data_IF_786297522675
#
_entry.id   IF_786297522675
#
_cell.length_a   1.000
_cell.length_b   1.000
_cell.length_c   1.000
_cell.angle_alpha   90.00
_cell.angle_beta   90.00
_cell.angle_gamma   90.00
#
_symmetry.space_group_name_H-M   'P 1'
#
loop_
_entity.id
_entity.type
_entity.pdbx_description
1 polymer ?
#
# COMPACT_ATOMS: atom_id res chain seq x y z
N UNK A 1 5.78 -8.23 21.72
CA UNK A 1 4.83 -9.29 20.61
C UNK A 1 5.14 -8.66 19.61
N UNK A 2 5.04 -9.43 18.61
CA UNK A 2 5.03 -9.11 16.94
C UNK A 2 3.90 -8.32 16.29
N UNK A 3 3.89 -7.57 15.81
CA UNK A 3 2.20 -7.46 14.62
C UNK A 3 1.58 -9.03 14.60
N UNK A 4 2.08 -9.40 13.77
CA UNK A 4 1.55 -10.56 13.57
C UNK A 4 0.95 -11.35 14.48
N UNK A 5 1.33 -11.52 15.60
CA UNK A 5 0.81 -12.25 17.54
C UNK A 5 0.21 -11.37 17.74
N UNK A 6 -0.03 -9.96 17.38
CA UNK A 6 -1.80 -9.47 18.55
C UNK A 6 -2.00 -9.16 17.01
N UNK A 7 -2.50 -9.31 15.95
CA UNK A 7 -3.36 -9.45 15.06
C UNK A 7 -4.11 -11.10 14.92
N UNK A 8 -3.31 -12.12 15.32
CA UNK A 8 -3.54 -13.38 15.67
C UNK A 8 -4.28 -13.82 16.96
N UNK A 9 -4.50 -12.58 17.61
CA UNK A 9 -5.56 -12.52 18.95
C UNK A 9 -7.13 -12.84 18.72
N UNK A 10 -8.13 -14.14 19.39
CA UNK A 10 -9.13 -14.44 18.94
C UNK A 10 -10.15 -13.42 18.96
N UNK A 11 -10.02 -12.42 20.01
CA UNK A 11 -10.93 -11.24 19.96
C UNK A 11 -10.52 -10.32 19.12
N UNK A 12 -9.26 -9.84 18.35
CA UNK A 12 -9.41 -9.16 17.18
C UNK A 12 -9.52 -9.36 15.96
N UNK A 13 -9.92 -11.09 15.65
CA UNK A 13 -10.02 -11.60 14.05
C UNK A 13 -11.50 -11.25 13.42
N UNK A 14 -10.97 -10.82 12.57
CA UNK A 14 -11.64 -10.19 11.29
C UNK A 14 -12.34 -8.81 12.04
N UNK A 15 -11.78 -7.92 12.85
CA UNK A 15 -12.18 -6.91 13.12
C UNK A 15 -10.49 -6.07 13.04
N UNK A 16 -9.47 -5.97 12.77
CA UNK A 16 -8.57 -5.83 12.11
C UNK A 16 -7.87 -6.00 10.56
N UNK A 17 -7.51 -5.63 9.80
CA UNK A 17 -6.88 -5.56 8.49
C UNK A 17 -5.68 -6.60 9.24
N UNK A 18 -4.97 -7.89 7.88
CA UNK A 18 -4.21 -8.62 8.28
C UNK A 18 -2.92 -7.86 8.17
N UNK A 19 -1.53 -8.66 8.63
CA UNK A 19 -0.68 -7.44 8.29
C UNK A 19 0.44 -7.33 6.90
N UNK A 20 -0.11 -7.82 5.97
CA UNK A 20 0.45 -7.70 4.72
C UNK A 20 -0.57 -6.42 4.20
N UNK A 21 -1.81 -6.50 4.31
CA UNK A 21 -2.64 -5.06 3.94
C UNK A 21 -2.37 -4.04 4.66
N UNK A 22 -1.93 -4.52 6.28
CA UNK A 22 -1.54 -3.33 6.94
C UNK A 22 0.13 -2.76 6.28
N UNK A 23 0.86 -3.33 5.69
CA UNK A 23 2.08 -2.90 5.31
C UNK A 23 1.56 -2.06 3.98
N UNK A 24 0.75 -2.57 3.31
CA UNK A 24 0.40 -1.78 2.07
C UNK A 24 -0.36 -0.32 2.28
N UNK A 25 -1.37 -0.24 3.45
CA UNK A 25 -1.99 0.82 4.17
C UNK A 25 -1.26 1.95 4.30
N UNK A 26 0.05 1.60 5.25
CA UNK A 26 0.85 2.31 5.95
C UNK A 26 2.04 2.61 4.76
N UNK A 27 2.44 1.98 3.61
CA UNK A 27 3.33 1.97 2.41
C UNK A 27 2.90 3.44 1.60
N UNK A 28 0.87 3.55 1.59
CA UNK A 28 0.24 4.63 0.99
C UNK A 28 0.62 5.17 1.68
N UNK A 29 0.68 5.84 3.01
CA UNK A 29 0.64 6.92 3.84
C UNK A 29 1.70 7.57 4.11
N UNK A 30 3.08 6.55 3.84
CA UNK A 30 4.48 6.74 4.05
C UNK A 30 4.87 7.01 2.07
N UNK A 31 4.06 7.08 1.10
CA UNK A 31 4.47 7.98 -0.24
C UNK A 31 3.65 9.30 -0.11
N UNK A 32 2.51 9.24 0.64
CA UNK A 32 1.79 10.53 0.36
C UNK A 32 2.47 11.46 0.02
N UNK A 33 2.25 12.53 -0.90
CA UNK A 33 2.68 14.28 -0.97
C UNK A 33 2.87 15.06 0.09
N UNK A 34 1.72 15.21 0.92
CA UNK A 34 1.91 15.72 2.18
C UNK A 34 1.48 14.94 3.25
N UNK A 35 2.16 14.89 4.04
CA UNK A 35 1.93 13.80 5.46
C UNK A 35 0.76 14.12 6.26
N UNK A 36 -0.55 13.03 6.24
CA UNK A 36 -1.98 13.16 6.64
C UNK A 36 -1.25 12.19 8.19
N UNK A 37 -1.75 13.18 9.14
CA UNK A 37 -1.48 13.02 10.84
C UNK A 37 -2.37 11.47 11.15
N UNK A 38 -1.42 10.84 11.73
CA UNK A 38 -1.88 9.19 12.59
C UNK A 38 -3.39 9.05 12.60
N UNK A 39 -4.28 10.04 13.26
CA UNK A 39 -5.57 10.37 13.67
C UNK A 39 -6.58 10.30 12.50
N UNK A 40 -6.11 10.98 11.74
CA UNK A 40 -6.90 10.71 10.11
C UNK A 40 -7.11 9.68 9.64
N UNK A 41 -5.81 8.80 9.60
CA UNK A 41 -5.82 7.33 8.66
C UNK A 41 -5.92 5.97 9.71
N UNK A 42 -5.26 6.16 11.04
CA UNK A 42 -5.65 4.89 11.95
C UNK A 42 -6.72 3.91 12.05
N UNK A 43 -7.99 5.12 12.07
CA UNK A 43 -9.73 4.57 12.32
C UNK A 43 -9.49 3.13 11.08
N UNK A 44 -8.87 3.39 9.80
CA UNK A 44 -8.65 2.80 8.90
C UNK A 44 -8.89 1.39 8.81
N UNK A 45 -7.08 1.08 9.34
CA UNK A 45 -6.95 -0.01 10.03
C UNK A 45 -7.86 -1.24 10.66
N UNK A 46 -8.79 -0.72 11.15
CA UNK A 46 -10.02 -1.22 11.39
C UNK A 46 -11.70 -1.14 11.43
N UNK A 47 -11.36 -0.40 10.25
CA UNK A 47 -12.71 -0.34 9.32
C UNK A 47 -13.63 1.11 9.30
N UNK A 48 -12.84 2.13 9.74
CA UNK A 48 -12.98 3.54 10.55
C UNK A 48 -13.61 3.37 11.28
N UNK A 49 -14.34 2.88 12.59
CA UNK A 49 -15.02 2.95 13.72
C UNK A 49 -14.29 3.52 14.16
N UNK A 50 -15.30 4.79 15.35
CA UNK A 50 -14.86 5.99 16.11
C UNK A 50 -13.82 4.97 16.95
N UNK A 51 -14.17 3.89 17.64
CA UNK A 51 -13.99 3.24 18.76
C UNK A 51 -13.16 2.15 18.23
N UNK A 52 -11.88 2.16 18.73
CA UNK A 52 -11.01 1.02 18.37
C UNK A 52 -11.01 -0.54 18.72
N UNK A 53 -10.78 -1.72 18.27
CA UNK A 53 -11.63 -3.22 18.80
C UNK A 53 -10.41 -3.43 19.49
N UNK A 54 -9.73 -2.91 20.48
CA UNK A 54 -8.68 -3.93 21.19
C UNK A 54 -9.73 -3.62 23.24
N UNK A 55 -9.17 -4.81 23.41
CA UNK A 55 -9.71 -5.12 24.97
C UNK A 55 -9.27 -3.99 25.75
N UNK A 56 -8.32 -4.02 26.17
CA UNK A 56 -6.93 -2.48 26.59
C UNK A 56 -6.38 -1.57 25.99
N UNK A 57 -6.19 -0.60 26.57
CA UNK A 57 -5.43 0.51 26.36
C UNK A 57 -3.43 0.19 25.56
N UNK A 58 -3.14 -1.30 26.50
CA UNK A 58 -1.91 -1.37 25.72
C UNK A 58 -2.01 -2.15 24.78
N UNK A 59 -2.84 -3.02 24.34
CA UNK A 59 -3.09 -3.55 23.31
C UNK A 59 -3.26 -2.66 22.03
N UNK A 60 -3.73 -1.87 22.56
CA UNK A 60 -3.97 -0.29 21.65
C UNK A 60 -2.50 0.28 21.10
N UNK A 61 -2.28 0.98 22.44
CA UNK A 61 -0.80 1.31 21.95
C UNK A 61 0.19 0.65 21.62
N UNK A 62 0.30 -0.86 21.80
CA UNK A 62 1.37 -1.52 20.70
C UNK A 62 0.70 -1.78 19.60
N UNK A 63 -0.21 -2.04 19.07
CA UNK A 63 -0.70 -1.74 17.73
C UNK A 63 -0.06 -0.52 16.93
N UNK A 64 -0.57 0.28 17.85
CA UNK A 64 -0.39 2.18 17.04
C UNK A 64 1.36 1.89 17.01
N UNK A 65 2.05 1.36 18.26
CA UNK A 65 3.39 1.48 18.04
C UNK A 65 3.96 0.62 17.11
N UNK A 66 3.87 -0.76 16.54
CA UNK A 66 4.01 -0.95 15.28
C UNK A 66 3.74 -0.65 14.15
N UNK A 67 2.51 0.22 14.12
CA UNK A 67 2.12 1.05 12.80
C UNK A 67 2.72 2.15 12.55
N UNK A 68 3.19 2.50 13.54
CA UNK A 68 4.42 4.02 13.79
C UNK A 68 6.04 3.38 13.17
N UNK A 69 6.18 1.91 14.09
CA UNK A 69 7.71 1.56 13.56
C UNK A 69 7.20 1.00 11.61
N UNK A 70 6.61 0.80 11.01
CA UNK A 70 6.78 0.41 9.96
C UNK A 70 7.00 1.84 9.29
N UNK A 71 5.41 2.92 9.58
CA UNK A 71 5.62 4.16 9.23
C UNK A 71 7.65 4.87 9.03
N UNK A 72 7.62 4.59 10.31
CA UNK A 72 9.52 5.35 10.27
C UNK A 72 9.98 4.99 9.32
N UNK A 73 10.29 3.23 9.30
CA UNK A 73 10.99 2.18 8.11
C UNK A 73 10.56 2.87 6.79
N UNK A 74 9.51 2.82 6.20
CA UNK A 74 8.88 3.15 4.79
C UNK A 74 8.97 4.66 4.24
N UNK A 75 8.53 5.45 4.87
CA UNK A 75 8.69 6.89 4.38
C UNK A 75 9.98 7.27 4.24
N UNK A 76 11.68 6.99 4.94
CA UNK A 76 12.93 7.01 4.33
C UNK A 76 12.78 6.78 3.54
N UNK A 77 12.20 5.24 3.71
CA UNK A 77 13.06 4.26 2.53
C UNK A 77 12.81 4.27 1.17
N UNK A 78 11.63 4.82 0.99
CA UNK A 78 10.59 5.22 -0.09
C UNK A 78 11.14 6.61 -0.73
N UNK A 79 11.63 7.65 -0.20
CA UNK A 79 12.61 9.04 -0.06
C UNK A 79 13.76 8.67 -0.74
N UNK A 80 14.58 7.41 -0.19
CA UNK A 80 15.77 7.04 0.02
C UNK A 80 15.85 6.27 -1.29
N UNK A 81 14.95 5.73 -1.91
CA UNK A 81 14.96 4.52 -3.19
C UNK A 81 15.62 3.50 -2.66
N UNK A 82 15.35 2.66 -1.29
CA UNK A 82 15.47 1.51 -0.84
C UNK A 82 14.26 1.03 -0.37
N UNK A 83 12.93 1.36 -0.23
CA UNK A 83 12.28 0.45 -0.28
C UNK A 83 11.95 -0.41 -1.28
N UNK A 84 11.42 -2.11 -0.30
CA UNK A 84 11.46 -3.24 -0.49
C UNK A 84 9.92 -4.35 -0.17
N UNK A 85 10.14 -4.21 -1.04
CA UNK A 85 8.53 -5.94 -0.83
C UNK A 85 8.91 -6.27 0.90
N UNK A 86 7.47 -6.18 1.75
CA UNK A 86 7.70 -7.07 2.92
C UNK A 86 7.76 -8.54 2.73
N UNK A 87 8.22 -8.86 4.03
CA UNK A 87 7.80 -10.28 4.18
C UNK A 87 6.62 -10.96 3.93
N UNK A 88 7.11 -12.22 2.79
CA UNK A 88 5.93 -12.37 2.67
C UNK A 88 5.00 -12.14 0.94
N UNK A 89 5.19 -11.09 0.58
CA UNK A 89 4.97 -10.73 -0.61
C UNK A 89 5.95 -11.16 -1.83
N UNK A 90 5.51 -11.90 -2.74
CA UNK A 90 6.55 -12.77 -3.58
C UNK A 90 5.29 -12.92 -4.72
N UNK A 91 6.31 -13.59 -5.68
CA UNK A 91 5.62 -14.37 -6.82
C UNK A 91 5.11 -15.50 -6.72
N UNK A 92 4.23 -16.08 -7.04
CA UNK A 92 3.72 -17.94 -6.81
C UNK A 92 3.55 -17.76 -8.20
N UNK A 93 4.00 -19.38 -8.59
CA UNK A 93 3.97 -19.86 -9.58
C UNK A 93 2.44 -20.43 -10.47
N UNK A 94 1.58 -20.41 -9.60
CA UNK A 94 0.20 -20.74 -9.57
C UNK A 94 -0.83 -19.72 -9.45
N UNK A 95 -0.61 -18.95 -8.42
CA UNK A 95 -1.61 -17.61 -8.00
C UNK A 95 -0.66 -16.43 -8.52
N UNK A 96 0.09 -16.56 -9.22
CA UNK A 96 1.00 -15.12 -10.04
C UNK A 96 1.48 -14.67 -9.01
N UNK A 97 1.04 -13.88 -7.47
CA UNK A 97 1.74 -13.54 -6.88
C UNK A 97 1.19 -14.29 -5.35
N UNK A 98 1.49 -14.10 -4.29
CA UNK A 98 1.01 -15.02 -2.89
C UNK A 98 -0.11 -14.16 -2.56
N UNK A 99 -1.12 -14.65 -1.69
CA UNK A 99 -2.03 -13.61 -0.80
C UNK A 99 -1.78 -12.85 -0.39
N UNK A 100 -0.26 -12.14 0.07
CA UNK A 100 0.35 -11.43 1.08
C UNK A 100 0.65 -10.11 0.54
N UNK A 101 0.91 -10.41 -1.35
CA UNK A 101 1.18 -9.72 -2.11
C UNK A 101 -0.52 -8.72 -2.45
N UNK A 102 -1.08 -9.68 -3.10
CA UNK A 102 -2.44 -9.40 -2.71
C UNK A 102 -3.17 -8.04 -2.03
N UNK A 103 -3.23 -8.74 -0.64
CA UNK A 103 -3.82 -8.01 0.17
C UNK A 103 -2.54 -6.55 0.67
N UNK A 104 -1.34 -6.32 0.40
CA UNK A 104 -0.46 -5.51 -0.08
C UNK A 104 -0.98 -4.89 -0.80
N UNK A 105 -0.72 -4.69 -2.02
CA UNK A 105 -1.62 -3.92 -3.21
C UNK A 105 -3.21 -3.49 -2.30
N UNK A 106 -4.09 -4.22 -2.20
CA UNK A 106 -5.12 -3.48 -1.36
C UNK A 106 -4.93 -2.97 -0.53
N UNK A 107 -3.81 -3.06 0.64
CA UNK A 107 -3.56 -1.77 1.12
C UNK A 107 -3.39 -0.72 0.86
N UNK A 108 -2.44 -0.99 -0.32
CA UNK A 108 -1.86 0.54 -0.87
C UNK A 108 -3.61 1.01 -1.48
N UNK A 109 -3.82 0.54 -2.81
CA UNK A 109 -5.26 1.23 -2.67
C UNK A 109 -6.35 1.52 -2.00
N UNK A 110 -6.37 0.68 -0.98
CA UNK A 110 -7.38 1.79 0.12
C UNK A 110 -6.54 2.73 0.78
N UNK A 111 -5.02 2.81 1.46
CA UNK A 111 -4.84 3.75 1.86
C UNK A 111 -4.51 5.42 1.06
N UNK A 112 -4.25 4.91 -0.56
CA UNK A 112 -4.36 5.76 -1.68
C UNK A 112 -5.54 6.94 -1.97
N UNK A 113 -6.77 5.86 -1.75
CA UNK A 113 -8.01 6.52 -1.68
C UNK A 113 -8.43 8.26 -0.23
N UNK A 114 -7.64 7.59 0.46
CA UNK A 114 -7.29 8.77 1.63
C UNK A 114 -6.98 9.92 1.11
N UNK A 115 -5.67 9.72 0.76
CA UNK A 115 -4.41 10.74 -0.45
C UNK A 115 -5.10 11.26 -1.80
N UNK A 116 -6.12 10.75 -1.66
CA UNK A 116 -6.59 10.89 -3.56
C UNK A 116 -6.83 12.59 -4.10
N UNK A 117 -7.19 13.66 -3.22
CA UNK A 117 -7.47 14.29 -3.55
C UNK A 117 -6.39 15.47 -3.33
N UNK A 118 -5.19 15.35 -2.64
CA UNK A 118 -3.98 15.18 -2.53
C UNK A 118 -3.39 15.30 -3.81
N UNK A 119 -2.89 13.82 -4.22
CA UNK A 119 -2.39 13.71 -5.31
C UNK A 119 -2.86 14.19 -6.58
N UNK A 120 -4.31 14.12 -6.79
CA UNK A 120 -4.67 14.93 -8.09
C UNK A 120 -4.87 16.56 -7.86
N UNK A 121 -4.36 16.82 -6.60
CA UNK A 121 -3.93 18.26 -6.55
C UNK A 121 -2.32 18.74 -7.16
N UNK A 122 -1.18 17.43 -6.69
CA UNK A 122 -0.20 17.43 -7.14
C UNK A 122 0.35 16.90 -8.21
N UNK A 123 -0.30 16.04 -8.91
CA UNK A 123 -0.41 15.58 -10.42
C UNK A 123 -1.67 15.73 -10.71
N UNK A 124 -1.79 16.82 -11.42
CA UNK A 124 -3.16 16.73 -12.01
C UNK A 124 -3.24 16.18 -13.40
N UNK A 125 -4.71 15.55 -13.94
CA UNK A 125 -4.57 14.56 -15.06
C UNK A 125 -3.92 15.15 -16.23
N UNK A 126 -3.64 16.61 -15.98
CA UNK A 126 -3.57 16.86 -17.14
C UNK A 126 -1.40 17.07 -17.03
N UNK A 127 -1.28 17.29 -16.53
CA UNK A 127 -0.02 16.77 -16.37
C UNK A 127 0.99 15.66 -16.54
N UNK A 128 2.33 15.53 -16.95
CA UNK A 128 3.09 14.58 -17.50
C UNK A 128 3.15 13.53 -16.50
N UNK A 129 3.17 14.48 -15.01
CA UNK A 129 3.46 13.48 -13.75
C UNK A 129 2.36 12.52 -13.51
N UNK A 130 0.93 13.04 -14.16
CA UNK A 130 0.06 12.09 -13.91
C UNK A 130 0.38 10.58 -14.23
N UNK A 131 1.13 10.68 -15.49
CA UNK A 131 1.20 9.16 -16.22
C UNK A 131 2.06 8.78 -15.31
N UNK A 132 3.22 9.20 -14.56
CA UNK A 132 3.74 8.04 -13.51
C UNK A 132 2.66 7.52 -12.58
N UNK A 133 2.18 8.67 -11.63
CA UNK A 133 0.76 8.07 -11.14
C UNK A 133 -0.04 7.42 -11.69
N UNK A 134 -0.56 7.35 -12.69
CA UNK A 134 -1.52 6.56 -12.95
C UNK A 134 -1.27 4.75 -13.27
N UNK A 135 0.39 5.12 -13.59
CA UNK A 135 0.79 3.62 -14.38
C UNK A 135 1.22 2.99 -12.75
N UNK A 136 1.84 3.38 -11.91
CA UNK A 136 1.82 2.64 -10.34
C UNK A 136 0.23 2.19 -10.11
N UNK A 137 -0.77 3.44 -9.77
CA UNK A 137 -2.04 2.21 -9.51
C UNK A 137 -2.37 1.73 -10.29
N UNK A 138 -2.56 1.64 -11.96
CA UNK A 138 -2.23 0.28 -13.14
C UNK A 138 -1.86 -0.97 -12.13
N UNK A 139 -0.52 -0.87 -11.96
CA UNK A 139 0.20 -2.08 -11.99
C UNK A 139 -0.15 -2.57 -10.20
N UNK A 140 -0.57 -1.67 -9.57
CA UNK A 140 -0.77 -2.05 -8.00
C UNK A 140 -2.55 -2.99 -8.61
N UNK A 141 -3.20 -2.19 -9.28
CA UNK A 141 -4.55 -2.90 -9.41
C UNK A 141 -4.22 -4.36 -10.33
N UNK A 142 -3.18 -4.30 -10.78
CA UNK A 142 -2.67 -5.35 -11.77
C UNK A 142 -2.73 -6.53 -10.93
N UNK A 143 -1.10 -6.35 -9.56
CA UNK A 143 -0.93 -7.17 -9.09
C UNK A 143 -2.04 -7.73 -7.80
N UNK A 144 -3.03 -6.64 -7.48
CA UNK A 144 -4.07 -6.89 -6.52
C UNK A 144 -5.69 -7.97 -7.03
N UNK A 145 -5.46 -7.87 -8.29
CA UNK A 145 -6.53 -8.63 -9.03
C UNK A 145 -6.10 -9.06 -10.23
N UNK A 146 -4.68 -10.47 -10.34
CA UNK A 146 -4.56 -11.16 -10.67
C UNK A 146 -5.26 -11.41 -12.32
N UNK A 147 -5.76 -11.77 -11.74
CA UNK A 147 -7.14 -13.07 -12.29
C UNK A 147 -8.32 -12.30 -13.69
N UNK A 148 -8.58 -11.45 -12.73
CA UNK A 148 -9.38 -10.18 -13.90
C UNK A 148 -8.67 -9.46 -14.92
N UNK A 149 -7.31 -9.24 -14.56
CA UNK A 149 -6.27 -8.16 -15.14
C UNK A 149 -5.89 -9.16 -16.39
N UNK A 150 -5.95 -10.38 -16.23
CA UNK A 150 -5.34 -11.45 -17.34
C UNK A 150 -6.78 -11.56 -18.12
N UNK A 151 -7.85 -11.83 -17.85
CA UNK A 151 -8.60 -12.11 -18.65
C UNK A 151 -9.16 -10.57 -19.37
N UNK A 152 -8.62 -9.35 -19.18
CA UNK A 152 -9.05 -8.47 -19.90
C UNK A 152 -7.97 -8.21 -20.95
N UNK A 153 -6.40 -8.23 -20.43
CA UNK A 153 -5.21 -8.48 -21.23
C UNK A 153 -5.75 -9.51 -22.35
N UNK A 154 -5.74 -10.86 -22.00
CA UNK A 154 -6.58 -11.51 -23.63
C UNK A 154 -7.23 -11.42 -24.22
N UNK A 155 -8.55 -10.39 -24.05
CA UNK A 155 -9.13 -9.46 -24.67
C UNK A 155 -8.99 -8.44 -25.98
N UNK A 156 -7.49 -8.05 -25.00
CA UNK A 156 -7.03 -7.11 -26.33
C UNK A 156 -5.77 -8.14 -27.13
N UNK A 157 -5.29 -9.01 -26.56
CA UNK A 157 -4.65 -10.03 -27.43
C UNK A 157 -3.07 -9.94 -26.54
N UNK A 158 -2.99 -9.95 -25.35
CA UNK A 158 -1.93 -9.47 -24.30
C UNK A 158 -1.53 -10.63 -23.86
N UNK A 159 -0.71 -11.57 -24.33
CA UNK A 159 -0.37 -13.08 -23.11
C UNK A 159 0.77 -13.13 -22.66
N UNK A 160 0.57 -13.73 -21.59
CA UNK A 160 1.79 -14.45 -20.66
C UNK A 160 1.74 -13.47 -19.66
N UNK A 161 2.41 -14.01 -18.27
CA UNK A 161 2.87 -14.16 -16.98
C UNK A 161 4.04 -12.86 -17.12
N UNK A 162 4.49 -13.05 -17.91
CA UNK A 162 5.68 -12.18 -17.82
C UNK A 162 5.67 -10.54 -17.37
N UNK A 163 4.59 -10.20 -17.69
CA UNK A 163 4.35 -8.62 -17.30
C UNK A 163 4.07 -8.49 -16.08
N UNK A 164 3.59 -9.71 -15.57
CA UNK A 164 3.24 -9.60 -13.93
C UNK A 164 4.62 -9.74 -13.53
N UNK A 165 5.31 -10.24 -13.43
CA UNK A 165 6.33 -10.98 -13.17
C UNK A 165 7.67 -9.08 -13.11
N UNK A 166 7.53 -8.92 -14.29
CA UNK A 166 8.24 -7.66 -14.58
C UNK A 166 7.72 -6.07 -14.05
N UNK A 167 6.32 -6.21 -13.45
CA UNK A 167 5.71 -5.10 -12.55
C UNK A 167 5.80 -5.63 -11.18
N UNK A 168 5.98 -6.61 -10.56
CA UNK A 168 6.22 -6.78 -9.51
C UNK A 168 7.58 -6.50 -9.05
N UNK A 169 8.69 -6.75 -9.86
CA UNK A 169 10.07 -6.22 -10.12
C UNK A 169 10.04 -5.07 -9.92
N UNK A 170 9.25 -4.45 -10.86
CA UNK A 170 9.57 -3.00 -11.14
C UNK A 170 8.85 -1.90 -9.56
N UNK A 171 7.94 -2.95 -9.28
CA UNK A 171 6.91 -2.00 -8.04
C UNK A 171 7.85 -1.46 -7.12
N UNK A 172 9.20 -1.47 -6.60
CA UNK A 172 9.87 -0.99 -5.54
C UNK A 172 10.11 0.14 -5.89
N UNK A 173 10.87 0.09 -6.99
CA UNK A 173 11.86 1.77 -8.29
C UNK A 173 10.11 2.30 -8.41
N UNK A 174 8.94 1.79 -8.60
CA UNK A 174 7.85 2.38 -8.95
C UNK A 174 7.38 3.42 -8.10
N UNK A 175 7.04 2.68 -7.05
CA UNK A 175 6.70 3.46 -5.78
C UNK A 175 7.70 4.43 -5.28
N UNK A 176 9.20 4.43 -5.20
CA UNK A 176 10.01 5.05 -4.17
C UNK A 176 10.24 6.39 -5.34
N UNK A 177 10.06 5.86 -7.11
CA UNK A 177 10.09 7.09 -8.00
C UNK A 177 8.98 8.01 -7.56
N UNK A 178 7.88 7.33 -7.48
CA UNK A 178 6.36 8.08 -7.51
C UNK A 178 6.66 9.42 -6.06
N UNK A 179 6.99 8.44 -5.28
CA UNK A 179 7.03 9.48 -3.48
C UNK A 179 8.03 10.10 -3.59
N UNK A 180 8.90 10.28 -4.26
CA UNK A 180 10.45 11.17 -4.41
C UNK A 180 9.54 12.70 -5.63
N UNK A 181 8.90 11.85 -6.21
CA UNK A 181 8.52 12.93 -7.16
C UNK A 181 7.26 13.95 -6.69
N UNK A 182 6.36 13.09 -6.04
CA UNK A 182 5.14 13.89 -5.25
C UNK A 182 5.50 14.39 -4.50
N UNK A 183 6.94 14.38 -3.61
CA UNK A 183 7.23 15.42 -2.30
C UNK A 183 8.25 16.34 -3.10
N UNK A 184 9.04 16.33 -3.83
CA UNK A 184 9.49 17.53 -4.51
C UNK A 184 8.81 18.33 -4.99
N UNK A 185 7.33 17.82 -5.32
CA UNK A 185 5.98 18.78 -6.00
C UNK A 185 5.47 19.82 -5.16
N UNK A 186 5.31 18.59 -4.12
CA UNK A 186 4.79 19.35 -2.69
C UNK A 186 5.09 20.55 -2.00
N UNK A 187 6.94 20.55 -2.35
CA UNK A 187 7.94 21.21 -1.29
C UNK A 187 7.76 22.66 -2.58
N UNK A 188 7.08 22.37 -3.55
CA UNK A 188 6.76 23.66 -4.68
C UNK A 188 5.73 24.21 -4.83
N UNK A 189 4.96 23.63 -4.26
CA UNK A 189 3.60 24.66 -3.64
C UNK A 189 3.65 25.84 -2.37
#
# INVERSE_FOLDING_TARGET
MTLQELLSLPELEGKLINEARTHGFVTAMAAAPHMLTPHEWLPFLWGGEEVAPFADGEQLETYIEHIIAIWNEYRPALLENRWQWPQGCTLDEEEIVTEATRDFCEGVLQGWQLARDDWETIMPEDSEDNALLGGVLLSLSMLYDPETSIATLAEQGIEGLEQFEEIFKAMPTMLCGLTMRGSMLAEQE
#
